data_IF_285829762094
#
_entry.id   IF_285829762094
#
_cell.length_a   1.000
_cell.length_b   1.000
_cell.length_c   1.000
_cell.angle_alpha   90.00
_cell.angle_beta   90.00
_cell.angle_gamma   90.00
#
_symmetry.space_group_name_H-M   'P 1'
#
loop_
_entity.id
_entity.type
_entity.pdbx_description
1 polymer ?
#
# COMPACT_ATOMS: atom_id res chain seq x y z
N UNK A 1 -17.84 15.18 -13.52
CA UNK A 1 -16.87 16.14 -13.24
C UNK A 1 -15.92 15.68 -13.87
N UNK A 2 -15.37 14.33 -13.50
CA UNK A 2 -14.00 13.86 -13.49
C UNK A 2 -13.84 13.68 -15.16
N UNK A 3 -14.79 13.00 -16.10
CA UNK A 3 -14.66 12.69 -17.56
C UNK A 3 -14.55 14.33 -18.08
N UNK A 4 -14.53 15.33 -17.85
CA UNK A 4 -14.75 16.85 -18.16
C UNK A 4 -12.42 17.44 -18.19
N UNK A 5 -12.75 16.51 -16.69
CA UNK A 5 -11.28 17.06 -16.27
C UNK A 5 -9.73 16.61 -16.66
N UNK A 6 -10.24 14.66 -16.80
CA UNK A 6 -9.67 13.98 -17.79
C UNK A 6 -9.44 14.35 -19.31
N UNK A 7 -10.75 14.68 -19.92
CA UNK A 7 -10.71 14.92 -21.29
C UNK A 7 -9.73 16.37 -21.61
N UNK A 8 -10.03 17.62 -20.64
CA UNK A 8 -9.05 19.19 -20.55
C UNK A 8 -7.31 18.55 -20.32
N UNK A 9 -7.15 17.63 -19.41
CA UNK A 9 -5.39 16.71 -19.66
C UNK A 9 -4.91 16.71 -20.26
N UNK A 10 -5.78 15.31 -21.60
CA UNK A 10 -5.33 14.92 -22.76
C UNK A 10 -5.03 16.10 -23.78
N UNK A 11 -5.73 17.29 -23.55
CA UNK A 11 -5.59 18.45 -24.61
C UNK A 11 -4.06 19.31 -24.20
N UNK A 12 -3.60 19.02 -23.10
CA UNK A 12 -2.35 19.56 -22.44
C UNK A 12 -0.89 18.77 -23.00
N UNK A 13 -1.32 17.55 -23.37
CA UNK A 13 0.06 17.17 -23.81
C UNK A 13 0.28 16.23 -25.08
N UNK A 14 1.28 16.39 -25.15
CA UNK A 14 1.79 16.01 -26.94
C UNK A 14 1.32 14.53 -26.97
N UNK A 15 0.73 13.68 -27.75
CA UNK A 15 0.47 12.25 -28.33
C UNK A 15 1.31 11.24 -27.30
N UNK A 16 2.64 12.00 -27.62
CA UNK A 16 3.84 11.02 -27.17
C UNK A 16 4.04 11.01 -25.34
N UNK A 17 3.58 12.47 -25.28
CA UNK A 17 3.88 12.62 -23.41
C UNK A 17 2.45 11.65 -23.07
N UNK A 18 1.19 11.63 -23.23
CA UNK A 18 0.27 10.97 -23.02
C UNK A 18 0.67 9.43 -23.44
N UNK A 19 1.13 8.34 -24.11
CA UNK A 19 1.85 7.59 -23.91
C UNK A 19 2.78 6.85 -23.24
N UNK A 20 3.45 7.87 -22.92
CA UNK A 20 4.36 7.22 -21.88
C UNK A 20 3.99 7.59 -20.32
N UNK A 21 3.14 8.53 -20.10
CA UNK A 21 2.22 8.25 -19.03
C UNK A 21 1.62 7.07 -18.80
N UNK A 22 0.88 6.95 -19.61
CA UNK A 22 0.15 5.62 -19.82
C UNK A 22 0.96 4.78 -19.51
N UNK A 23 1.95 4.33 -20.11
CA UNK A 23 3.08 3.42 -20.04
C UNK A 23 3.55 3.23 -18.49
N UNK A 24 3.72 4.66 -17.62
CA UNK A 24 4.53 4.39 -16.52
C UNK A 24 2.96 4.37 -15.39
N UNK A 25 1.84 4.89 -15.64
CA UNK A 25 0.79 4.15 -15.23
C UNK A 25 0.63 2.88 -15.38
N UNK A 26 0.51 2.15 -16.25
CA UNK A 26 0.96 0.33 -16.16
C UNK A 26 1.44 -0.15 -15.20
N UNK A 27 2.82 0.21 -15.84
CA UNK A 27 3.96 -0.52 -14.64
C UNK A 27 3.88 -0.15 -13.11
N UNK A 28 2.88 0.67 -12.77
CA UNK A 28 3.15 1.09 -11.16
C UNK A 28 2.15 0.43 -11.41
N UNK A 29 0.98 -0.08 -11.66
CA UNK A 29 0.15 -1.40 -11.52
C UNK A 29 0.70 -2.53 -11.83
N UNK A 30 1.05 -2.76 -12.65
CA UNK A 30 1.52 -4.15 -12.65
C UNK A 30 2.96 -4.72 -11.52
N UNK A 31 3.53 -3.74 -11.23
CA UNK A 31 4.92 -3.98 -9.90
C UNK A 31 3.64 -3.81 -8.55
N UNK A 32 2.94 -3.06 -8.34
CA UNK A 32 1.73 -3.43 -7.13
C UNK A 32 1.08 -4.53 -7.26
N UNK A 33 0.63 -5.07 -8.60
CA UNK A 33 0.26 -6.23 -8.36
C UNK A 33 0.85 -7.54 -8.26
N UNK A 34 2.63 -7.43 -8.83
CA UNK A 34 3.36 -8.56 -8.42
C UNK A 34 3.80 -8.33 -6.92
N UNK A 35 3.60 -7.71 -6.12
CA UNK A 35 4.49 -7.23 -5.23
C UNK A 35 3.32 -7.77 -4.20
N UNK A 36 1.92 -7.53 -4.21
CA UNK A 36 1.02 -8.02 -3.32
C UNK A 36 0.85 -9.48 -4.21
N UNK A 37 0.66 -10.14 -5.08
CA UNK A 37 0.73 -11.26 -5.18
C UNK A 37 1.80 -12.28 -4.13
N UNK A 38 3.22 -11.87 -4.91
CA UNK A 38 4.24 -12.24 -4.20
C UNK A 38 4.20 -12.25 -2.24
N UNK A 39 3.79 -11.09 -1.70
CA UNK A 39 3.60 -11.33 -0.44
C UNK A 39 2.29 -12.19 0.07
N UNK A 40 1.64 -12.64 -0.97
CA UNK A 40 0.38 -13.36 -0.67
C UNK A 40 0.99 -14.84 -0.33
N UNK A 41 1.73 -15.21 -1.48
CA UNK A 41 2.22 -16.77 -1.73
C UNK A 41 2.99 -16.96 -0.74
N UNK A 42 4.36 -16.45 -0.65
CA UNK A 42 5.28 -15.66 0.78
C UNK A 42 4.90 -16.43 1.61
N UNK A 43 3.27 -16.06 2.22
CA UNK A 43 2.77 -16.01 3.59
C UNK A 43 1.72 -16.75 3.50
N UNK A 44 1.49 -18.00 2.33
CA UNK A 44 0.64 -18.87 2.24
C UNK A 44 0.07 -19.20 3.62
N UNK A 45 0.83 -20.00 4.40
CA UNK A 45 0.57 -20.71 5.00
C UNK A 45 0.16 -19.91 6.44
N UNK A 46 0.72 -18.68 7.04
CA UNK A 46 0.12 -18.03 7.23
C UNK A 46 -1.26 -17.98 7.28
N UNK A 47 -1.73 -17.19 6.22
CA UNK A 47 -3.02 -17.17 5.28
C UNK A 47 -3.88 -18.15 5.55
N UNK A 48 -3.77 -19.60 5.47
CA UNK A 48 -4.36 -20.58 5.90
C UNK A 48 -4.85 -21.25 6.96
N UNK A 49 -3.36 -20.23 7.77
CA UNK A 49 -3.85 -20.53 9.48
C UNK A 49 -4.78 -19.75 10.00
N UNK A 50 -4.63 -17.96 9.37
CA UNK A 50 -6.00 -17.20 10.04
C UNK A 50 -7.05 -18.16 9.55
N UNK A 51 -7.49 -18.02 8.12
CA UNK A 51 -8.40 -18.85 7.65
C UNK A 51 -8.84 -20.12 9.09
N UNK A 52 -8.17 -20.97 9.21
CA UNK A 52 -8.82 -22.09 9.93
C UNK A 52 -8.91 -21.56 11.81
N UNK A 53 -8.63 -20.59 11.81
CA UNK A 53 -8.87 -20.28 13.16
C UNK A 53 -9.62 -18.99 13.08
N UNK A 54 -10.45 -18.15 12.00
CA UNK A 54 -11.71 -17.80 12.04
C UNK A 54 -12.95 -18.28 11.35
N UNK A 55 -12.14 -19.97 10.70
CA UNK A 55 -13.17 -20.74 10.98
C UNK A 55 -14.08 -21.57 12.30
N UNK A 56 -12.64 -21.38 13.25
CA UNK A 56 -13.63 -22.05 14.25
C UNK A 56 -14.00 -21.20 15.61
N UNK A 57 -13.25 -19.52 15.22
CA UNK A 57 -13.82 -18.54 16.45
C UNK A 57 -14.25 -17.71 16.09
N UNK A 58 -15.09 -17.39 14.40
CA UNK A 58 -15.33 -16.52 14.01
C UNK A 58 -15.02 -14.95 14.39
N UNK A 59 -14.31 -14.38 15.00
CA UNK A 59 -13.36 -13.62 16.08
C UNK A 59 -12.15 -13.71 16.71
N UNK A 60 -11.01 -13.14 16.06
CA UNK A 60 -9.58 -13.19 16.52
C UNK A 60 -9.60 -11.86 17.20
N UNK A 61 -8.72 -11.79 18.48
CA UNK A 61 -8.25 -10.66 19.35
C UNK A 61 -6.56 -10.46 19.28
N UNK A 62 -6.28 -9.20 19.31
CA UNK A 62 -4.91 -8.83 18.98
C UNK A 62 -3.83 -9.84 19.45
N UNK A 63 -4.10 -10.55 20.66
CA UNK A 63 -2.69 -11.53 20.91
C UNK A 63 -2.70 -12.46 19.98
N UNK A 64 -4.23 -13.46 19.51
CA UNK A 64 -3.90 -14.52 18.51
C UNK A 64 -3.73 -13.97 17.29
N UNK A 65 -3.87 -12.78 16.39
CA UNK A 65 -3.03 -12.09 15.45
C UNK A 65 -2.06 -11.83 15.65
N UNK A 66 -1.44 -11.29 16.89
CA UNK A 66 -0.11 -11.41 17.09
C UNK A 66 0.82 -12.64 16.77
N UNK A 67 0.02 -13.34 17.34
CA UNK A 67 0.99 -15.04 17.28
C UNK A 67 0.62 -15.94 15.84
N UNK A 68 -0.39 -15.52 15.19
CA UNK A 68 -0.26 -15.77 13.93
C UNK A 68 0.39 -14.81 12.49
N UNK A 69 0.78 -13.82 13.17
CA UNK A 69 1.39 -13.10 12.33
C UNK A 69 3.04 -12.92 12.45
N UNK A 70 3.23 -13.63 13.55
CA UNK A 70 4.76 -13.41 14.55
C UNK A 70 6.06 -14.23 13.27
N UNK A 71 5.55 -14.75 12.48
CA UNK A 71 6.15 -15.72 11.54
C UNK A 71 5.89 -14.72 9.80
N UNK A 72 5.41 -13.79 9.71
CA UNK A 72 5.19 -13.21 8.44
C UNK A 72 6.33 -12.25 7.61
N UNK A 73 6.52 -13.24 6.65
CA UNK A 73 7.98 -12.58 5.69
C UNK A 73 7.26 -10.91 5.13
N UNK A 74 8.03 -10.15 5.83
CA UNK A 74 8.00 -8.94 5.33
C UNK A 74 8.76 -8.76 3.92
N UNK A 75 8.19 -8.05 2.79
CA UNK A 75 8.65 -7.65 1.69
C UNK A 75 9.87 -6.65 2.00
N UNK A 76 10.72 -6.50 0.97
CA UNK A 76 11.85 -5.50 1.43
C UNK A 76 11.62 -4.61 1.16
N UNK A 77 12.04 -3.32 1.70
CA UNK A 77 11.90 -1.85 1.79
C UNK A 77 11.72 -1.35 0.23
N UNK A 78 10.84 -0.73 -0.06
CA UNK A 78 10.60 -0.24 -1.47
C UNK A 78 12.21 0.41 -1.53
N UNK A 79 12.70 0.55 -2.82
CA UNK A 79 13.77 1.61 -3.37
C UNK A 79 12.76 3.25 -3.29
N UNK A 80 13.13 4.32 -3.37
CA UNK A 80 12.30 5.01 -3.36
C UNK A 80 11.76 6.17 -4.91
N UNK A 81 10.51 5.55 -4.46
CA UNK A 81 9.82 5.58 -6.14
C UNK A 81 9.68 7.27 -6.65
N UNK A 82 10.34 8.56 -6.11
CA UNK A 82 10.47 9.36 -7.22
C UNK A 82 11.88 9.92 -7.39
N UNK A 83 11.81 10.19 -8.43
CA UNK A 83 13.32 10.28 -9.45
C UNK A 83 14.21 11.61 -8.77
N UNK A 84 13.87 11.62 -7.73
CA UNK A 84 14.93 12.50 -6.89
C UNK A 84 15.27 11.82 -5.39
N UNK A 85 16.74 11.31 -6.35
CA UNK A 85 17.42 10.80 -4.87
C UNK A 85 17.42 11.65 -3.19
N UNK A 86 17.57 12.69 -3.60
CA UNK A 86 17.77 13.97 -3.31
C UNK A 86 16.31 13.93 -1.64
N UNK A 87 15.30 13.47 -2.00
CA UNK A 87 14.23 13.51 -0.97
C UNK A 87 13.97 12.44 -0.05
N UNK A 88 14.42 13.23 1.29
CA UNK A 88 14.80 12.35 2.42
C UNK A 88 13.07 11.26 2.30
N UNK A 89 12.97 10.21 2.98
CA UNK A 89 11.98 9.01 3.05
C UNK A 89 11.43 10.01 4.22
N UNK A 90 9.77 10.66 3.79
CA UNK A 90 9.06 11.27 5.23
C UNK A 90 8.80 10.47 5.97
N UNK A 91 8.45 10.33 7.76
CA UNK A 91 8.20 9.61 8.51
C UNK A 91 7.13 10.89 9.00
N UNK A 92 6.70 11.95 8.26
CA UNK A 92 5.47 12.67 8.26
C UNK A 92 4.38 12.34 7.50
N UNK A 93 3.29 11.82 7.62
CA UNK A 93 2.11 11.09 7.24
C UNK A 93 1.69 12.68 5.97
N UNK A 94 1.31 12.67 5.21
CA UNK A 94 0.76 13.38 4.05
C UNK A 94 -0.23 14.41 4.60
N UNK A 95 -1.21 13.91 6.01
CA UNK A 95 -1.94 14.60 6.30
C UNK A 95 -1.47 14.69 7.68
N UNK A 96 -1.84 15.43 8.80
CA UNK A 96 -1.71 16.16 10.29
C UNK A 96 -2.44 14.93 10.69
N UNK A 97 -2.64 14.42 11.29
CA UNK A 97 -3.38 13.41 12.15
C UNK A 97 -3.65 14.65 13.39
N UNK A 98 -5.18 14.57 13.35
CA UNK A 98 -5.80 15.45 14.49
C UNK A 98 -5.76 15.18 15.84
N UNK A 99 -5.18 15.22 16.70
CA UNK A 99 -4.89 14.97 18.08
C UNK A 99 -5.82 14.05 18.99
N UNK A 100 -7.27 14.08 18.65
CA UNK A 100 -8.31 13.58 18.88
C UNK A 100 -8.29 11.71 18.68
N UNK A 101 -7.52 11.77 17.70
CA UNK A 101 -7.22 10.29 17.07
C UNK A 101 -6.02 9.77 17.42
N UNK A 102 -4.51 10.79 17.22
CA UNK A 102 -3.93 10.47 18.47
C UNK A 102 -3.93 9.80 19.52
N UNK A 103 -4.74 10.74 20.69
CA UNK A 103 -5.12 9.63 21.79
C UNK A 103 -5.81 8.40 21.68
N UNK A 104 -6.86 8.25 20.83
CA UNK A 104 -7.42 6.96 20.39
C UNK A 104 -6.49 6.11 20.18
N UNK A 105 -5.58 6.42 18.75
CA UNK A 105 -4.57 5.23 18.79
C UNK A 105 -3.36 5.09 19.31
N UNK A 106 -3.18 5.40 21.00
CA UNK A 106 -2.17 5.18 21.81
C UNK A 106 -0.91 5.99 21.15
N UNK A 107 -1.16 6.83 19.93
CA UNK A 107 0.33 7.34 19.53
C UNK A 107 1.08 8.89 20.11
N UNK A 108 1.15 8.36 21.30
CA UNK A 108 1.33 9.64 22.23
C UNK A 108 3.32 9.61 22.10
N UNK A 109 3.92 10.69 21.64
CA UNK A 109 4.99 11.38 21.96
C UNK A 109 5.06 11.11 23.55
#
# INVERSE_FOLDING_TARGET
LFRSDLGSLNHKYSARTAEIIDEEVLKLVETAHTEAWNVINENREILDELVRQLLVKETLNEKELAEIFANVKKAPKREVWLSDSKRPDSDIPPVPIPESLKKSAGLTN
#
